data_IF_548701527412
#
_entry.id   IF_548701527412
#
_cell.length_a   1.000
_cell.length_b   1.000
_cell.length_c   1.000
_cell.angle_alpha   90.00
_cell.angle_beta   90.00
_cell.angle_gamma   90.00
#
_symmetry.space_group_name_H-M   'P 1'
#
loop_
_entity.id
_entity.type
_entity.pdbx_description
1 polymer ?
#
# COMPACT_ATOMS: atom_id res chain seq x y z
N UNK A 1 -20.77 16.33 10.04
CA UNK A 1 -21.99 16.50 9.79
C UNK A 1 -23.01 17.35 11.13
N UNK A 2 -23.02 18.67 11.02
CA UNK A 2 -23.61 19.77 12.30
C UNK A 2 -25.30 18.97 12.63
N UNK A 3 -25.58 19.01 13.74
CA UNK A 3 -27.25 18.51 14.00
C UNK A 3 -27.83 19.52 13.44
N UNK A 4 -27.42 20.57 13.26
CA UNK A 4 -28.32 22.12 13.01
C UNK A 4 -28.99 21.59 11.15
N UNK A 5 -28.15 20.84 10.59
CA UNK A 5 -28.34 21.67 9.07
C UNK A 5 -27.63 20.20 8.29
N UNK A 6 -28.21 18.95 8.07
CA UNK A 6 -27.44 17.87 7.56
C UNK A 6 -28.59 18.27 5.93
N UNK A 7 -27.01 18.34 4.96
CA UNK A 7 -27.62 18.71 3.52
C UNK A 7 -28.05 17.34 2.48
N UNK A 8 -28.09 16.35 2.79
CA UNK A 8 -28.32 15.17 2.06
C UNK A 8 -28.79 14.01 3.05
N UNK A 9 -30.16 13.39 3.16
CA UNK A 9 -30.40 11.95 3.75
C UNK A 9 -30.07 10.99 1.60
N UNK A 10 -29.11 9.97 1.97
CA UNK A 10 -28.92 9.36 0.21
C UNK A 10 -28.89 8.12 1.46
N UNK A 11 -29.18 7.06 0.58
CA UNK A 11 -29.40 5.40 1.03
C UNK A 11 -28.56 4.64 1.63
N UNK A 12 -28.61 3.77 2.25
CA UNK A 12 -27.92 2.55 2.75
C UNK A 12 -26.64 2.66 2.24
N UNK A 13 -25.79 3.72 3.32
CA UNK A 13 -24.56 3.51 3.64
C UNK A 13 -23.76 2.36 4.25
N UNK A 14 -23.46 0.90 4.26
CA UNK A 14 -22.83 0.21 5.08
C UNK A 14 -21.72 1.31 5.23
N UNK A 15 -21.17 2.34 6.75
CA UNK A 15 -20.24 2.43 6.85
C UNK A 15 -19.40 1.97 7.54
N UNK A 16 -18.33 1.23 6.67
CA UNK A 16 -17.25 0.59 7.54
C UNK A 16 -16.57 1.68 7.92
N UNK A 17 -16.50 1.92 9.11
CA UNK A 17 -16.09 2.26 10.02
C UNK A 17 -14.64 1.82 10.05
N UNK A 18 -13.45 2.44 9.35
CA UNK A 18 -11.67 2.06 9.42
C UNK A 18 -11.49 2.39 10.86
N UNK A 19 -10.28 1.38 10.45
CA UNK A 19 -9.47 0.81 11.60
C UNK A 19 -8.23 2.12 11.82
N UNK A 20 -8.42 3.09 12.06
CA UNK A 20 -7.16 4.24 12.64
C UNK A 20 -5.86 3.64 13.18
N UNK A 21 -5.00 2.46 12.95
CA UNK A 21 -3.62 2.06 14.00
C UNK A 21 -3.45 3.30 14.07
N UNK A 22 -3.14 3.77 14.87
CA UNK A 22 -2.45 5.20 15.85
C UNK A 22 -0.67 4.49 16.16
N UNK A 23 0.08 5.35 16.30
CA UNK A 23 0.87 5.05 17.36
C UNK A 23 1.19 5.92 18.06
N UNK A 24 1.97 5.89 19.22
CA UNK A 24 2.16 6.90 20.38
C UNK A 24 3.89 7.22 19.74
N UNK A 25 4.11 8.92 19.73
CA UNK A 25 5.68 8.94 19.53
C UNK A 25 5.78 9.61 21.18
N UNK A 26 7.03 9.57 21.27
CA UNK A 26 7.57 10.25 22.67
C UNK A 26 7.73 11.73 22.80
N UNK A 27 8.20 12.07 23.46
CA UNK A 27 8.36 13.94 23.42
C UNK A 27 9.23 14.27 22.89
N UNK A 28 10.26 13.64 22.09
CA UNK A 28 10.90 14.15 21.04
C UNK A 28 10.29 13.87 19.54
N UNK A 29 9.02 13.48 19.34
CA UNK A 29 8.12 12.84 18.45
C UNK A 29 8.74 11.82 17.64
N UNK A 30 9.35 10.84 17.93
CA UNK A 30 9.51 9.85 17.28
C UNK A 30 9.05 8.60 18.03
N UNK A 31 8.71 7.88 17.27
CA UNK A 31 7.60 6.41 17.42
C UNK A 31 7.87 5.98 18.90
N UNK A 32 7.01 5.30 19.62
CA UNK A 32 7.68 4.27 20.43
C UNK A 32 7.37 3.37 20.65
N UNK A 33 6.83 2.76 19.51
CA UNK A 33 6.16 1.14 19.16
C UNK A 33 4.93 1.19 19.84
N UNK A 34 3.90 0.38 19.49
CA UNK A 34 2.63 0.02 20.34
C UNK A 34 1.60 0.46 19.21
N UNK A 35 0.61 -0.32 18.82
CA UNK A 35 -0.63 0.02 18.07
C UNK A 35 -1.94 0.11 19.66
N UNK A 36 -2.60 1.34 18.78
CA UNK A 36 -4.33 1.18 19.09
C UNK A 36 -4.96 0.15 18.41
N UNK A 37 -5.11 -0.55 19.28
CA UNK A 37 -5.66 -1.90 18.66
C UNK A 37 -7.51 -1.30 18.40
N UNK A 38 -8.63 -1.42 17.57
CA UNK A 38 -9.69 -0.79 17.82
C UNK A 38 -10.30 -1.64 18.60
N UNK A 39 -11.21 -1.55 19.29
CA UNK A 39 -12.03 -2.48 20.33
C UNK A 39 -13.71 -1.81 20.02
N UNK A 40 -13.99 -0.78 19.15
CA UNK A 40 -15.45 -0.86 18.51
C UNK A 40 -16.01 0.67 18.80
N UNK A 41 -17.20 0.70 18.19
CA UNK A 41 -17.64 2.04 18.22
C UNK A 41 -18.45 1.46 19.62
N UNK A 42 -19.04 2.65 20.10
CA UNK A 42 -19.29 2.67 21.88
C UNK A 42 -20.10 4.17 21.02
N UNK A 43 -21.79 3.87 22.02
CA UNK A 43 -21.98 5.05 22.73
C UNK A 43 -21.40 5.62 23.88
N UNK A 44 -22.40 6.84 24.17
CA UNK A 44 -21.65 8.09 24.98
C UNK A 44 -21.51 7.24 26.71
N UNK A 45 -22.29 5.75 26.63
CA UNK A 45 -22.36 5.28 28.50
C UNK A 45 -21.19 4.45 27.83
N UNK A 46 -20.31 3.84 26.73
CA UNK A 46 -19.78 2.77 26.79
C UNK A 46 -20.26 1.54 26.27
N UNK A 47 -21.52 1.84 25.54
CA UNK A 47 -21.69 0.48 25.56
C UNK A 47 -21.30 0.29 23.75
N UNK A 48 -21.05 -0.88 23.10
CA UNK A 48 -20.83 -1.44 21.90
C UNK A 48 -22.02 -1.42 21.07
N UNK A 49 -21.83 -0.69 20.06
CA UNK A 49 -22.62 -0.63 18.57
C UNK A 49 -22.05 -1.23 17.48
N UNK A 50 -22.70 -2.28 17.63
CA UNK A 50 -22.17 -3.04 15.88
C UNK A 50 -23.40 -2.46 14.82
N UNK A 51 -24.35 -2.36 15.41
CA UNK A 51 -25.27 -2.35 14.23
C UNK A 51 -26.18 -0.19 14.57
N UNK A 52 -26.63 0.14 13.11
CA UNK A 52 -27.18 1.23 13.33
C UNK A 52 -28.34 0.41 12.21
N UNK A 53 -29.50 0.22 13.11
CA UNK A 53 -30.70 -0.30 12.33
C UNK A 53 -31.61 1.59 11.65
N UNK A 54 -32.61 0.97 11.09
CA UNK A 54 -33.34 1.71 10.20
C UNK A 54 -34.84 2.23 11.72
N UNK A 55 -34.72 1.99 12.30
CA UNK A 55 -35.29 1.87 13.60
C UNK A 55 -34.91 3.20 14.47
N UNK A 56 -33.53 3.19 14.28
CA UNK A 56 -32.84 4.55 15.03
C UNK A 56 -33.27 5.73 14.56
N UNK A 57 -34.08 6.82 15.45
CA UNK A 57 -34.59 7.57 14.63
C UNK A 57 -34.73 9.20 15.87
N UNK A 58 -33.02 9.10 15.97
CA UNK A 58 -32.63 9.99 16.50
C UNK A 58 -31.23 10.15 16.31
N UNK A 59 -30.29 11.54 16.22
CA UNK A 59 -28.77 11.37 16.04
C UNK A 59 -28.31 10.49 17.20
N UNK A 60 -27.27 9.94 16.65
CA UNK A 60 -26.61 8.85 17.18
C UNK A 60 -25.26 9.72 17.53
N UNK A 61 -24.16 9.40 18.34
CA UNK A 61 -22.91 10.47 18.57
C UNK A 61 -21.86 8.66 18.52
N UNK A 62 -20.75 8.49 17.81
CA UNK A 62 -20.21 7.21 17.91
C UNK A 62 -19.01 7.43 18.77
N UNK A 63 -18.47 6.52 19.63
CA UNK A 63 -17.26 7.14 19.97
C UNK A 63 -16.65 5.61 19.54
N UNK A 64 -15.25 6.11 19.22
CA UNK A 64 -14.25 5.12 18.48
C UNK A 64 -13.49 4.57 19.82
N UNK A 65 -13.78 3.43 20.34
CA UNK A 65 -12.81 3.16 21.74
C UNK A 65 -11.35 2.13 21.05
N UNK A 66 -10.25 2.59 21.41
CA UNK A 66 -8.86 2.05 21.34
C UNK A 66 -8.29 1.59 22.48
N UNK A 67 -7.64 0.59 22.36
CA UNK A 67 -6.87 -0.28 23.59
C UNK A 67 -5.01 0.21 23.22
N UNK A 68 -4.45 1.02 23.45
CA UNK A 68 -2.94 0.81 23.39
C UNK A 68 -2.18 0.23 23.94
N UNK A 69 -2.07 -0.96 23.46
CA UNK A 69 -0.93 -1.79 23.42
C UNK A 69 0.28 -1.49 22.98
N UNK A 70 1.08 -0.94 24.31
CA UNK A 70 2.56 -0.49 23.94
C UNK A 70 3.73 -1.85 23.34
N UNK A 71 3.40 -2.53 23.11
CA UNK A 71 4.06 -4.32 22.60
C UNK A 71 3.67 -4.81 21.76
N UNK A 72 2.25 -4.13 21.03
CA UNK A 72 1.74 -4.68 19.80
C UNK A 72 2.62 -3.61 18.53
N UNK A 73 3.24 -4.05 17.40
CA UNK A 73 3.34 -3.64 16.38
C UNK A 73 2.18 -4.11 14.60
N UNK A 74 1.72 -4.42 14.83
CA UNK A 74 0.80 -4.87 13.78
C UNK A 74 -0.60 -5.46 14.73
N UNK A 75 -1.66 -5.51 13.21
CA UNK A 75 -3.02 -6.17 14.16
C UNK A 75 -3.41 -7.04 13.00
N UNK A 76 -4.23 -7.99 13.36
CA UNK A 76 -4.72 -8.88 12.65
C UNK A 76 -6.27 -8.96 12.40
N UNK A 77 -7.17 -8.79 11.53
CA UNK A 77 -8.15 -9.35 11.26
C UNK A 77 -8.73 -9.85 10.37
N UNK A 78 -10.08 -10.46 9.98
CA UNK A 78 -10.91 -10.69 9.06
C UNK A 78 -11.66 -10.08 8.20
N UNK A 79 -11.62 -9.72 7.00
CA UNK A 79 -12.95 -8.79 6.38
C UNK A 79 -13.64 -10.28 4.65
N UNK A 80 -14.49 -10.33 5.31
CA UNK A 80 -15.55 -11.46 4.44
C UNK A 80 -14.34 -12.78 4.68
N UNK A 81 -13.74 -13.65 3.33
CA UNK A 81 -13.14 -14.60 3.41
C UNK A 81 -11.92 -14.44 3.37
N UNK A 82 -11.37 -13.12 3.30
CA UNK A 82 -10.14 -12.70 3.48
C UNK A 82 -9.50 -12.73 5.00
N UNK A 83 -7.71 -13.09 5.30
CA UNK A 83 -7.42 -12.41 6.45
C UNK A 83 -6.39 -11.35 6.07
N UNK A 84 -6.35 -10.28 7.26
CA UNK A 84 -5.23 -9.31 6.91
C UNK A 84 -4.69 -8.97 8.22
N UNK A 85 -3.74 -8.41 7.87
CA UNK A 85 -2.59 -7.70 8.90
C UNK A 85 -2.06 -6.52 8.62
N UNK A 86 -2.13 -5.66 9.57
CA UNK A 86 -1.81 -4.23 9.48
C UNK A 86 -0.46 -3.58 10.07
N UNK A 87 0.59 -3.65 9.05
CA UNK A 87 1.92 -3.21 9.68
C UNK A 87 2.81 -2.43 8.44
N UNK A 88 3.40 -1.74 9.41
CA UNK A 88 4.46 -0.38 8.53
C UNK A 88 3.14 0.75 8.11
N UNK A 89 3.53 1.46 7.58
CA UNK A 89 2.91 2.86 7.14
C UNK A 89 3.22 3.54 5.81
N UNK A 90 2.81 4.12 5.29
CA UNK A 90 2.72 4.84 4.01
C UNK A 90 1.96 5.39 3.18
N UNK A 91 2.51 6.84 2.84
CA UNK A 91 1.36 7.91 2.27
C UNK A 91 0.53 7.26 1.51
N UNK A 92 -1.12 7.25 1.63
CA UNK A 92 -1.96 6.22 0.72
C UNK A 92 -3.36 7.42 0.52
N UNK A 93 -4.20 7.63 1.43
CA UNK A 93 -5.04 8.75 1.61
C UNK A 93 -4.32 10.29 1.09
N UNK A 94 -5.40 11.02 0.62
CA UNK A 94 -5.59 12.61 0.83
C UNK A 94 -5.92 13.25 1.79
N UNK A 95 -5.54 14.18 2.16
CA UNK A 95 -5.69 14.95 3.79
C UNK A 95 -6.74 15.93 3.32
N UNK A 96 -8.11 15.44 3.26
CA UNK A 96 -9.41 15.95 2.91
C UNK A 96 -9.91 17.22 3.88
N UNK A 97 -9.58 17.31 5.06
CA UNK A 97 -9.73 18.44 5.46
C UNK A 97 -8.52 19.59 5.66
N UNK A 98 -9.65 20.53 5.22
CA UNK A 98 -8.63 21.96 4.91
C UNK A 98 -8.23 22.48 6.18
N UNK A 99 -8.76 22.67 6.96
CA UNK A 99 -8.14 23.07 8.04
C UNK A 99 -7.12 22.83 8.28
N UNK A 100 -6.83 21.24 8.22
CA UNK A 100 -5.75 21.04 8.25
C UNK A 100 -4.46 20.79 7.39
N UNK A 101 -4.80 20.88 6.46
CA UNK A 101 -3.95 21.57 5.27
C UNK A 101 -3.29 22.60 5.35
N UNK A 102 -4.38 23.81 5.89
CA UNK A 102 -3.92 25.13 6.10
C UNK A 102 -3.21 25.39 6.98
N UNK A 103 -3.26 24.63 8.24
CA UNK A 103 -2.44 24.65 9.54
C UNK A 103 -0.77 24.05 9.58
N UNK A 104 -1.07 22.74 8.45
CA UNK A 104 0.13 22.39 8.04
C UNK A 104 0.85 22.94 7.16
N UNK A 105 0.90 23.58 6.20
CA UNK A 105 1.21 25.10 5.51
C UNK A 105 1.78 25.63 5.95
N UNK A 106 1.20 26.48 7.15
CA UNK A 106 1.26 27.59 7.86
C UNK A 106 2.71 27.14 8.43
N UNK A 107 2.27 26.12 9.42
CA UNK A 107 3.48 25.75 10.40
C UNK A 107 4.83 25.57 9.60
N UNK A 108 4.95 24.59 8.52
CA UNK A 108 6.01 24.24 7.40
C UNK A 108 6.63 25.66 7.56
N UNK A 109 6.02 26.58 6.70
CA UNK A 109 6.30 27.69 5.94
C UNK A 109 6.91 28.99 7.30
N UNK A 110 6.45 28.89 8.55
CA UNK A 110 6.82 29.67 9.68
C UNK A 110 8.31 28.83 9.85
N UNK A 111 8.56 27.21 9.62
CA UNK A 111 9.36 26.70 10.20
C UNK A 111 9.00 26.46 11.72
N UNK A 112 7.88 26.16 12.14
CA UNK A 112 7.29 25.43 13.18
C UNK A 112 6.83 24.08 13.26
N UNK A 113 7.02 23.41 11.99
CA UNK A 113 6.84 21.88 11.36
C UNK A 113 8.24 21.69 10.29
N UNK A 114 9.31 20.19 10.89
CA UNK A 114 10.12 20.30 10.15
C UNK A 114 9.83 18.70 9.99
N UNK A 115 10.43 18.33 8.45
CA UNK A 115 10.14 16.82 8.47
C UNK A 115 11.28 16.06 9.16
N UNK A 116 10.90 14.92 9.38
CA UNK A 116 12.28 13.24 9.25
C UNK A 116 13.05 13.18 8.68
N UNK A 117 13.66 12.25 8.42
CA UNK A 117 14.72 11.68 7.56
C UNK A 117 14.63 11.53 6.67
N UNK A 118 12.90 10.90 6.56
CA UNK A 118 12.37 9.96 5.89
C UNK A 118 11.26 11.11 4.31
N UNK A 119 11.82 12.69 4.75
CA UNK A 119 10.77 13.60 4.44
C UNK A 119 9.54 13.54 5.45
N UNK A 120 9.29 13.44 6.45
CA UNK A 120 7.61 12.72 6.63
C UNK A 120 7.60 13.78 8.07
N UNK A 121 6.20 14.21 7.76
CA UNK A 121 5.89 15.36 8.79
C UNK A 121 5.09 14.96 9.99
N UNK A 122 5.19 15.02 11.43
CA UNK A 122 4.59 15.39 12.75
C UNK A 122 3.66 15.80 12.76
N UNK A 123 2.44 16.33 13.00
CA UNK A 123 1.27 17.10 13.04
C UNK A 123 -0.17 16.20 14.20
N UNK A 124 0.13 17.20 15.41
CA UNK A 124 -0.94 16.49 16.31
C UNK A 124 -0.98 14.68 16.44
N UNK A 125 0.02 14.39 16.52
CA UNK A 125 0.63 12.97 16.64
C UNK A 125 0.02 12.22 14.93
N UNK A 126 -0.05 12.51 13.96
CA UNK A 126 -0.48 12.13 12.60
C UNK A 126 0.66 12.28 11.80
N UNK A 127 1.17 11.28 11.19
CA UNK A 127 2.30 11.09 10.33
C UNK A 127 1.95 11.89 8.51
N UNK A 128 2.41 12.72 8.05
CA UNK A 128 2.02 13.00 6.73
C UNK A 128 3.03 13.22 5.45
N UNK A 129 2.99 12.80 4.36
CA UNK A 129 3.94 13.42 3.04
C UNK A 129 3.44 14.63 2.44
N UNK A 130 3.96 15.36 2.48
CA UNK A 130 4.09 16.65 1.27
C UNK A 130 4.63 15.97 0.05
N UNK A 131 3.74 16.43 -1.12
CA UNK A 131 4.02 15.51 -2.20
C UNK A 131 3.34 16.44 -3.45
N UNK A 132 4.61 16.68 -4.56
CA UNK A 132 3.75 17.46 -5.97
C UNK A 132 3.45 16.21 -6.57
N UNK A 133 2.08 15.99 -6.81
CA UNK A 133 1.70 15.37 -7.86
C UNK A 133 2.39 15.61 -9.43
N UNK A 134 2.43 14.29 -9.97
CA UNK A 134 2.87 13.73 -10.74
C UNK A 134 1.84 12.90 -11.85
N UNK A 135 0.86 13.11 -11.92
CA UNK A 135 -0.34 12.14 -12.78
C UNK A 135 -0.19 11.59 -13.66
N UNK A 136 -0.33 10.17 -13.97
CA UNK A 136 -0.05 9.63 -15.38
C UNK A 136 -1.34 10.09 -16.68
N UNK A 137 -2.42 10.08 -15.85
CA UNK A 137 -3.52 10.33 -16.69
C UNK A 137 -4.07 11.98 -16.24
N UNK A 138 -4.57 12.39 -17.14
CA UNK A 138 -5.32 13.92 -17.18
C UNK A 138 -6.96 13.74 -16.12
N UNK A 139 -7.11 12.66 -16.59
CA UNK A 139 -9.14 12.82 -15.40
C UNK A 139 -8.29 11.48 -14.22
N UNK A 140 -8.19 11.74 -13.64
CA UNK A 140 -7.96 10.99 -12.33
C UNK A 140 -8.22 11.28 -10.94
N UNK A 141 -8.89 10.52 -10.37
CA UNK A 141 -9.67 11.64 -8.84
C UNK A 141 -8.58 10.91 -7.68
N UNK A 142 -8.74 11.71 -6.88
CA UNK A 142 -8.90 11.20 -5.37
C UNK A 142 -10.05 10.36 -4.67
N UNK A 143 -9.85 9.75 -3.49
CA UNK A 143 -10.90 9.24 -3.12
C UNK A 143 -11.91 10.44 -2.30
N UNK A 144 -11.73 11.52 -2.00
CA UNK A 144 -12.84 12.62 -2.18
C UNK A 144 -13.31 12.89 -3.17
N UNK A 145 -13.03 12.50 -4.25
CA UNK A 145 -13.81 12.73 -5.85
C UNK A 145 -13.13 14.57 -6.33
N UNK A 146 -11.90 14.95 -5.75
CA UNK A 146 -11.02 15.86 -6.35
C UNK A 146 -10.26 15.49 -7.15
N UNK A 147 -9.99 16.20 -8.44
CA UNK A 147 -8.93 16.06 -9.72
C UNK A 147 -7.61 16.01 -8.93
N UNK A 148 -7.11 14.96 -9.37
CA UNK A 148 -5.60 14.90 -9.02
C UNK A 148 -4.64 16.31 -10.62
N UNK A 149 -4.63 17.03 -9.76
CA UNK A 149 -4.00 17.62 -10.89
C UNK A 149 -2.12 18.08 -10.50
N UNK A 150 -1.48 17.93 -11.56
CA UNK A 150 -0.25 18.19 -12.05
C UNK A 150 0.40 18.95 -11.34
N UNK A 151 1.76 19.09 -11.23
CA UNK A 151 3.00 20.17 -10.32
C UNK A 151 1.69 20.77 -9.37
N UNK A 152 0.87 20.27 -8.73
CA UNK A 152 0.44 20.66 -7.22
C UNK A 152 0.60 20.29 -5.72
N UNK A 153 1.24 20.53 -4.60
CA UNK A 153 1.54 20.11 -3.82
C UNK A 153 0.57 19.52 -3.18
N UNK A 154 0.44 18.55 -2.75
CA UNK A 154 -0.76 17.67 -1.54
C UNK A 154 -0.31 17.07 -0.33
N UNK A 155 -1.05 17.55 0.67
CA UNK A 155 -0.81 16.63 1.85
C UNK A 155 -1.52 14.82 1.52
N UNK A 156 -0.50 14.01 2.31
CA UNK A 156 -1.14 12.34 2.11
C UNK A 156 -1.05 12.24 3.64
N UNK A 157 -1.85 11.64 4.06
CA UNK A 157 -2.27 10.73 5.66
C UNK A 157 -1.25 9.45 5.09
N UNK A 158 0.03 9.51 6.37
CA UNK A 158 1.00 7.85 6.53
C UNK A 158 0.46 7.13 7.22
N UNK A 159 -0.14 6.24 7.18
CA UNK A 159 -1.58 5.11 7.52
C UNK A 159 -1.14 3.68 7.56
N UNK A 160 -0.99 3.43 8.36
CA UNK A 160 -1.03 1.69 8.03
C UNK A 160 -1.08 0.68 7.03
N UNK A 161 -0.01 -0.03 6.48
CA UNK A 161 -0.39 -0.72 5.24
C UNK A 161 -0.90 -1.83 5.56
N UNK A 162 -2.41 -2.05 4.88
CA UNK A 162 -3.06 -3.53 4.58
C UNK A 162 -2.43 -4.58 3.86
N UNK A 163 -1.76 -5.47 4.36
CA UNK A 163 -1.75 -6.41 4.07
C UNK A 163 -2.49 -8.12 3.75
N UNK A 164 -2.81 -8.21 2.78
CA UNK A 164 -3.23 -9.52 2.85
C UNK A 164 -2.96 -10.71 2.66
N UNK A 165 -2.76 -11.12 3.78
CA UNK A 165 -2.49 -12.86 3.95
C UNK A 165 -2.60 -13.97 2.65
N UNK A 166 -1.52 -13.99 2.36
CA UNK A 166 -1.64 -15.31 1.08
C UNK A 166 -1.16 -16.91 1.26
N UNK A 167 0.01 -17.36 2.58
CA UNK A 167 -0.38 -18.48 2.96
C UNK A 167 0.33 -17.85 4.86
N UNK A 168 0.03 -19.07 5.24
CA UNK A 168 0.68 -18.80 7.06
C UNK A 168 -0.66 -18.21 7.64
N UNK A 169 -0.35 -18.39 8.88
CA UNK A 169 -1.78 -18.04 10.02
C UNK A 169 -0.54 -17.02 10.80
N UNK A 170 -1.52 -15.56 10.27
CA UNK A 170 -0.58 -14.52 11.46
C UNK A 170 -1.23 -14.79 12.95
N UNK A 171 -1.86 -15.60 13.14
CA UNK A 171 -2.79 -15.56 14.82
C UNK A 171 -1.28 -17.09 15.78
N UNK A 172 -0.78 -17.30 14.93
CA UNK A 172 0.67 -18.55 15.20
C UNK A 172 2.08 -17.77 15.03
N UNK A 173 2.28 -17.75 16.84
CA UNK A 173 3.76 -17.09 16.45
C UNK A 173 5.27 -17.78 15.77
N UNK A 174 4.62 -19.25 15.52
CA UNK A 174 5.67 -19.90 14.65
C UNK A 174 5.35 -20.14 12.92
N UNK A 175 4.42 -19.09 12.61
CA UNK A 175 4.24 -19.71 11.64
C UNK A 175 4.65 -18.58 10.69
N UNK A 176 5.46 -19.12 9.31
CA UNK A 176 5.99 -18.03 8.44
C UNK A 176 4.53 -17.20 7.46
N UNK A 177 4.51 -16.22 7.25
CA UNK A 177 3.13 -15.49 7.22
C UNK A 177 3.51 -15.02 5.60
N UNK A 178 3.12 -14.98 4.55
CA UNK A 178 3.28 -14.35 3.53
C UNK A 178 2.38 -13.05 3.01
N UNK A 179 2.95 -12.22 3.11
CA UNK A 179 1.74 -10.87 2.85
C UNK A 179 1.98 -10.23 2.00
N UNK A 180 0.78 -9.70 1.18
CA UNK A 180 0.58 -8.98 -0.06
C UNK A 180 0.07 -7.66 0.26
N UNK A 181 0.84 -6.66 -0.33
CA UNK A 181 -0.39 -5.15 0.24
C UNK A 181 -1.42 -5.23 -0.69
N UNK A 182 -2.67 -4.66 0.12
CA UNK A 182 -4.11 -4.77 -0.39
C UNK A 182 -4.14 -3.54 -1.96
N UNK A 183 -3.36 -2.58 -1.51
CA UNK A 183 -3.61 -1.68 -2.78
C UNK A 183 -2.00 -1.40 -3.21
N UNK A 184 -2.03 -0.83 -4.51
CA UNK A 184 -0.76 -0.53 -4.84
C UNK A 184 -0.89 1.08 -4.32
N UNK A 185 0.80 0.74 -4.02
CA UNK A 185 1.02 2.17 -2.92
C UNK A 185 1.77 3.37 -3.53
N UNK A 186 2.48 2.87 -4.36
CA UNK A 186 3.40 4.03 -5.39
C UNK A 186 3.50 3.93 -6.55
N UNK A 187 4.10 4.61 -7.68
CA UNK A 187 4.37 4.68 -9.12
C UNK A 187 5.82 4.34 -9.17
N UNK A 188 6.80 3.21 -9.90
CA UNK A 188 8.01 3.44 -10.05
C UNK A 188 8.46 1.96 -11.33
N UNK A 189 9.40 3.05 -12.06
CA UNK A 189 9.72 2.75 -13.43
C UNK A 189 10.74 0.74 -12.39
N UNK A 190 10.03 -0.14 -13.10
CA UNK A 190 11.56 -1.15 -13.03
C UNK A 190 12.63 -0.45 -12.83
N UNK A 191 13.17 -0.87 -14.25
CA UNK A 191 14.43 0.15 -14.26
C UNK A 191 14.01 1.55 -15.14
N UNK A 192 15.21 2.15 -15.25
CA UNK A 192 15.12 3.45 -15.34
C UNK A 192 15.68 3.91 -16.56
N UNK A 193 16.83 3.26 -16.26
CA UNK A 193 17.86 3.10 -17.72
C UNK A 193 18.04 1.26 -18.96
N UNK A 194 17.67 1.55 -19.79
CA UNK A 194 16.90 0.33 -21.10
C UNK A 194 18.06 -0.23 -21.40
N UNK A 195 19.26 0.23 -20.59
CA UNK A 195 20.46 -0.21 -21.46
C UNK A 195 21.06 -1.90 -21.12
N UNK A 196 21.25 -2.66 -21.72
CA UNK A 196 22.35 -3.86 -21.25
C UNK A 196 23.58 -3.27 -20.77
N UNK A 197 23.84 -3.63 -19.65
CA UNK A 197 25.32 -3.67 -19.12
C UNK A 197 26.26 -4.87 -18.77
N UNK A 198 27.54 -4.44 -18.34
CA UNK A 198 27.78 -5.71 -18.24
C UNK A 198 28.68 -5.75 -16.88
N UNK A 199 28.31 -6.76 -16.24
CA UNK A 199 29.15 -6.28 -14.31
C UNK A 199 29.09 -7.90 -13.99
N UNK A 200 30.67 -7.98 -13.44
CA UNK A 200 31.52 -9.09 -13.01
C UNK A 200 31.17 -10.04 -13.94
N UNK A 201 31.39 -9.91 -15.32
CA UNK A 201 31.79 -10.37 -16.78
C UNK A 201 30.22 -11.15 -16.65
N UNK A 202 28.81 -11.00 -16.19
CA UNK A 202 27.67 -11.20 -16.65
C UNK A 202 26.87 -10.22 -17.40
N UNK A 203 26.25 -10.40 -18.51
CA UNK A 203 25.25 -9.40 -19.31
C UNK A 203 24.07 -9.45 -18.00
N UNK A 204 23.74 -8.48 -17.93
CA UNK A 204 22.45 -8.18 -17.28
C UNK A 204 21.88 -7.19 -18.10
N UNK A 205 20.40 -7.94 -18.48
CA UNK A 205 19.40 -7.11 -19.40
C UNK A 205 18.81 -6.00 -18.21
N UNK A 206 17.83 -4.90 -19.10
CA UNK A 206 17.33 -4.13 -18.29
C UNK A 206 15.90 -4.85 -17.32
N UNK A 207 15.62 -5.86 -17.86
CA UNK A 207 14.22 -6.56 -16.72
C UNK A 207 14.72 -7.35 -15.73
N UNK A 208 16.32 -7.48 -15.50
CA UNK A 208 16.79 -8.06 -14.67
C UNK A 208 16.58 -7.26 -13.18
N UNK A 209 16.18 -8.19 -11.89
CA UNK A 209 15.45 -7.96 -11.16
C UNK A 209 16.66 -7.68 -10.21
N UNK A 210 17.75 -8.30 -9.56
CA UNK A 210 18.58 -8.39 -8.94
C UNK A 210 19.17 -6.87 -9.21
N UNK A 211 19.14 -6.49 -10.25
CA UNK A 211 19.78 -4.83 -10.45
C UNK A 211 18.60 -4.27 -11.59
N UNK A 212 17.57 -3.99 -10.86
CA UNK A 212 16.38 -3.34 -11.08
C UNK A 212 16.70 -1.89 -9.52
N UNK A 213 16.35 -0.78 -10.23
CA UNK A 213 16.10 0.10 -9.43
C UNK A 213 15.08 -0.08 -8.35
N UNK A 214 13.88 -1.03 -8.85
CA UNK A 214 12.78 -0.65 -7.77
C UNK A 214 13.30 -2.14 -6.63
N UNK A 215 14.04 -2.71 -7.15
CA UNK A 215 14.37 -3.67 -6.16
C UNK A 215 15.23 -2.88 -4.92
N UNK A 216 15.98 -1.86 -5.53
CA UNK A 216 16.75 -1.15 -4.41
C UNK A 216 15.88 -0.01 -4.15
N UNK A 217 15.24 0.54 -4.88
CA UNK A 217 13.87 0.94 -3.91
C UNK A 217 13.26 0.40 -2.74
N UNK A 218 12.73 -0.70 -2.85
CA UNK A 218 11.88 -1.49 -1.96
C UNK A 218 12.19 -1.54 -0.95
N UNK A 219 14.28 -1.94 -1.10
CA UNK A 219 14.86 -2.86 0.14
C UNK A 219 15.51 -1.55 1.10
N UNK A 220 15.67 -0.07 0.53
CA UNK A 220 16.41 0.82 1.04
C UNK A 220 15.30 1.70 1.42
N UNK A 221 14.90 2.30 0.47
CA UNK A 221 13.73 3.72 0.81
C UNK A 221 12.54 3.74 1.29
N UNK A 222 11.85 3.00 0.16
CA UNK A 222 10.87 2.04 1.33
C UNK A 222 10.37 1.18 2.35
N UNK A 223 11.44 0.26 2.30
CA UNK A 223 11.72 -0.92 3.57
C UNK A 223 12.04 0.07 5.30
N UNK A 224 12.61 1.36 4.80
CA UNK A 224 13.54 2.12 5.70
C UNK A 224 12.75 3.17 6.59
N UNK A 225 11.51 3.90 5.31
CA UNK A 225 10.25 4.74 5.88
C UNK A 225 9.11 3.71 5.77
N UNK A 226 8.82 2.71 5.63
CA UNK A 226 7.88 1.90 5.73
C UNK A 226 7.37 1.30 6.69
N UNK A 227 9.02 1.01 7.78
CA UNK A 227 8.88 -0.26 8.56
C UNK A 227 9.81 1.01 9.97
N UNK A 228 9.07 0.70 11.18
CA UNK A 228 10.42 1.33 11.97
C UNK A 228 10.93 -0.06 12.83
N UNK A 229 12.01 0.07 13.22
CA UNK A 229 12.90 -0.87 13.69
C UNK A 229 12.05 -1.64 14.41
N UNK A 230 11.05 -1.77 15.58
CA UNK A 230 10.06 -2.81 16.02
C UNK A 230 9.32 -3.72 15.11
N UNK A 231 8.17 -2.95 13.98
CA UNK A 231 7.97 -3.66 12.77
C UNK A 231 9.23 -5.02 12.59
N UNK A 232 10.20 -4.23 11.94
CA UNK A 232 11.51 -4.83 11.04
C UNK A 232 11.84 -5.91 11.61
N UNK A 233 11.75 -6.08 12.70
CA UNK A 233 12.20 -7.37 13.19
C UNK A 233 11.30 -8.78 12.99
N UNK A 234 10.05 -8.18 13.04
CA UNK A 234 8.86 -9.42 12.13
C UNK A 234 9.37 -9.83 10.63
N UNK A 235 10.21 -9.01 9.62
CA UNK A 235 10.20 -9.52 8.30
C UNK A 235 11.19 -9.94 8.34
N UNK A 236 11.29 -11.04 7.60
CA UNK A 236 12.23 -12.00 7.10
C UNK A 236 13.16 -11.70 6.14
N UNK A 237 14.38 -11.60 5.91
CA UNK A 237 14.86 -11.72 5.02
C UNK A 237 14.97 -12.76 3.88
N UNK A 238 14.16 -12.72 2.98
CA UNK A 238 13.85 -14.26 2.01
C UNK A 238 14.80 -14.34 0.59
N UNK A 239 15.20 -15.54 0.81
CA UNK A 239 15.95 -16.04 -0.45
C UNK A 239 14.92 -16.10 -1.71
N UNK A 240 14.89 -15.42 -2.29
CA UNK A 240 13.69 -15.51 -3.76
C UNK A 240 14.25 -15.85 -4.75
N UNK A 241 14.12 -17.04 -5.77
CA UNK A 241 14.46 -17.54 -6.91
C UNK A 241 13.54 -17.23 -8.04
N UNK A 242 14.34 -15.80 -8.31
CA UNK A 242 13.61 -15.10 -9.50
C UNK A 242 13.49 -16.28 -10.84
N UNK A 243 14.78 -17.17 -11.25
CA UNK A 243 15.17 -17.72 -12.33
C UNK A 243 13.82 -19.11 -12.36
N UNK A 244 13.08 -19.40 -11.35
CA UNK A 244 12.34 -20.26 -12.01
C UNK A 244 10.65 -19.71 -11.85
N UNK A 245 10.35 -18.55 -11.55
CA UNK A 245 9.37 -17.74 -12.02
C UNK A 245 9.22 -17.06 -13.01
N UNK A 246 9.90 -17.51 -13.71
CA UNK A 246 9.56 -16.40 -14.97
C UNK A 246 8.78 -17.33 -16.40
N UNK A 247 8.16 -16.29 -17.38
CA UNK A 247 7.61 -17.07 -18.16
C UNK A 247 8.16 -16.93 -19.22
N UNK A 248 9.31 -16.15 -19.47
CA UNK A 248 10.08 -15.90 -20.46
C UNK A 248 11.92 -16.25 -19.88
N UNK A 249 12.09 -17.14 -19.68
CA UNK A 249 13.68 -17.56 -19.40
C UNK A 249 14.64 -16.95 -19.99
N UNK A 250 14.71 -16.88 -21.11
CA UNK A 250 14.98 -16.63 -22.17
C UNK A 250 16.25 -14.99 -21.91
N UNK A 251 15.69 -14.16 -20.81
CA UNK A 251 16.04 -12.89 -20.60
C UNK A 251 16.36 -13.05 -18.95
N UNK A 252 15.66 -14.20 -18.42
CA UNK A 252 15.68 -14.68 -16.39
C UNK A 252 17.02 -14.59 -16.40
N UNK A 253 18.24 -13.72 -16.48
CA UNK A 253 19.46 -13.92 -16.13
C UNK A 253 19.55 -13.35 -14.86
N UNK A 254 18.24 -13.65 -13.68
CA UNK A 254 18.33 -13.05 -12.24
C UNK A 254 18.94 -14.39 -11.40
N UNK A 255 19.94 -13.66 -10.39
CA UNK A 255 20.42 -14.76 -9.32
C UNK A 255 19.14 -14.81 -8.27
N UNK A 256 18.90 -15.85 -7.80
CA UNK A 256 18.04 -15.45 -6.19
C UNK A 256 18.72 -14.46 -5.45
N UNK A 257 17.61 -13.59 -4.45
CA UNK A 257 18.33 -12.48 -4.20
C UNK A 257 17.37 -12.64 -2.59
N UNK A 258 18.37 -11.99 -1.54
CA UNK A 258 17.93 -11.96 -0.34
C UNK A 258 17.09 -10.46 -0.06
N UNK A 259 16.06 -10.66 0.05
CA UNK A 259 15.10 -9.53 -0.14
C UNK A 259 14.24 -9.37 1.58
N UNK A 260 14.27 -8.26 1.79
CA UNK A 260 13.16 -7.99 2.89
C UNK A 260 11.71 -7.88 2.18
N UNK A 261 11.61 -6.75 1.51
CA UNK A 261 10.12 -7.00 0.16
C UNK A 261 10.39 -7.20 -0.85
N UNK A 262 9.55 -7.56 -1.61
CA UNK A 262 9.49 -7.91 -2.96
C UNK A 262 8.12 -8.20 -3.80
N UNK A 263 8.63 -8.75 -5.14
CA UNK A 263 6.61 -8.70 -5.68
C UNK A 263 6.49 -9.91 -5.88
N UNK A 264 5.05 -10.15 -6.41
CA UNK A 264 4.40 -11.25 -7.05
C UNK A 264 5.33 -11.75 -8.38
N UNK A 265 5.57 -12.80 -8.06
CA UNK A 265 5.94 -13.65 -9.41
C UNK A 265 5.28 -13.96 -10.24
N UNK A 266 5.52 -14.30 -11.28
CA UNK A 266 4.61 -15.01 -12.37
C UNK A 266 3.79 -16.18 -11.84
N UNK A 267 4.80 -16.72 -11.38
CA UNK A 267 4.22 -18.56 -10.28
C UNK A 267 3.23 -17.63 -9.57
N UNK A 268 4.02 -17.18 -8.94
CA UNK A 268 2.50 -16.63 -7.84
C UNK A 268 1.32 -16.27 -8.34
N UNK A 269 1.22 -15.21 -9.30
CA UNK A 269 -0.30 -15.56 -10.24
C UNK A 269 -1.39 -16.10 -10.59
N UNK A 270 -0.72 -18.07 -10.85
CA UNK A 270 -0.71 -18.78 -10.83
C UNK A 270 -1.21 -19.67 -9.69
N UNK A 271 -0.73 -19.40 -8.70
CA UNK A 271 -1.07 -20.51 -7.42
C UNK A 271 -2.15 -19.57 -6.94
N UNK A 272 -2.97 -21.19 -7.28
CA UNK A 272 -4.51 -21.68 -6.33
C UNK A 272 -4.44 -21.75 -4.85
N UNK A 273 -3.49 -21.69 -4.10
CA UNK A 273 -3.40 -21.69 -2.53
C UNK A 273 -3.55 -20.34 -2.54
N UNK A 274 -3.39 -18.98 -3.06
CA UNK A 274 -3.34 -17.85 -3.31
C UNK A 274 -4.90 -17.26 -3.08
N UNK A 275 -5.72 -18.24 -3.44
CA UNK A 275 -7.40 -18.17 -3.88
C UNK A 275 -7.22 -17.50 -5.43
N UNK A 276 -6.22 -17.43 -6.37
CA UNK A 276 -6.05 -17.07 -7.79
C UNK A 276 -6.66 -18.20 -8.72
N UNK A 277 -7.48 -17.92 -9.68
CA UNK A 277 -7.28 -18.66 -11.10
C UNK A 277 -6.14 -19.32 -11.36
N UNK A 278 -5.68 -19.87 -11.73
CA UNK A 278 -4.81 -21.10 -12.17
C UNK A 278 -4.30 -19.85 -13.38
N UNK A 279 -5.12 -19.79 -14.12
CA UNK A 279 -4.86 -18.89 -15.27
C UNK A 279 -4.42 -17.59 -15.27
N UNK A 280 -3.16 -17.03 -15.84
CA UNK A 280 -2.46 -15.72 -15.81
C UNK A 280 -3.11 -15.35 -16.69
N UNK A 281 -3.61 -15.79 -18.07
CA UNK A 281 -4.17 -14.80 -19.31
C UNK A 281 -5.73 -14.47 -19.06
N UNK A 282 -6.14 -15.10 -18.37
CA UNK A 282 -7.80 -14.26 -18.22
C UNK A 282 -7.86 -13.60 -17.16
N UNK A 283 -8.74 -12.86 -17.07
CA UNK A 283 -8.87 -11.58 -15.96
C UNK A 283 -9.25 -12.26 -14.68
N UNK A 284 -9.09 -11.95 -13.55
CA UNK A 284 -9.48 -12.10 -12.13
C UNK A 284 -9.47 -10.94 -11.52
N UNK A 285 -10.09 -10.84 -10.87
CA UNK A 285 -10.74 -9.58 -10.22
C UNK A 285 -9.75 -9.64 -8.58
N UNK A 286 -10.09 -10.84 -7.77
CA UNK A 286 -8.74 -11.14 -6.95
C UNK A 286 -7.73 -10.46 -7.05
N UNK A 287 -7.14 -10.46 -8.01
CA UNK A 287 -5.36 -10.12 -8.35
C UNK A 287 -5.17 -8.78 -8.78
N UNK A 288 -6.49 -7.91 -9.21
CA UNK A 288 -6.77 -6.76 -9.26
C UNK A 288 -6.11 -6.38 -7.90
N UNK A 289 -5.22 -5.35 -8.04
CA UNK A 289 -4.68 -4.20 -6.88
C UNK A 289 -4.94 -2.85 -7.14
N UNK A 290 -6.01 -1.68 -6.13
CA UNK A 290 -6.63 -0.03 -6.26
C UNK A 290 -5.46 0.61 -6.29
N UNK A 291 -5.27 1.73 -6.81
CA UNK A 291 -4.24 2.64 -6.41
C UNK A 291 -4.89 3.76 -5.50
N UNK A 292 -3.79 3.89 -4.28
CA UNK A 292 -3.86 4.72 -3.54
C UNK A 292 -4.10 6.40 -4.03
N UNK A 293 -4.33 7.40 -3.16
CA UNK A 293 -4.75 8.60 -3.80
C UNK A 293 -3.47 9.03 -4.21
N UNK A 294 -1.97 8.55 -2.66
CA UNK A 294 -1.12 8.90 -3.20
C UNK A 294 -0.08 8.30 -4.33
N UNK A 295 -1.02 7.06 -4.41
CA UNK A 295 -0.29 6.45 -6.00
C UNK A 295 -0.48 7.08 -7.05
N UNK A 296 -2.02 7.47 -7.16
CA UNK A 296 -2.08 8.24 -7.89
C UNK A 296 -1.77 9.48 -8.49
N UNK A 297 -1.29 10.55 -7.33
CA UNK A 297 -0.18 11.49 -7.66
C UNK A 297 0.69 11.38 -7.94
N UNK A 298 1.54 10.19 -7.56
CA UNK A 298 2.93 9.36 -8.05
C UNK A 298 2.83 9.24 -9.56
N UNK A 299 1.72 9.11 -9.95
CA UNK A 299 1.51 8.83 -11.54
C UNK A 299 1.48 7.41 -11.98
N UNK A 300 0.76 6.33 -10.90
CA UNK A 300 0.01 5.03 -11.33
C UNK A 300 -1.25 5.29 -12.18
N UNK A 301 -0.82 4.27 -13.21
CA UNK A 301 -1.96 4.24 -14.09
C UNK A 301 -3.61 3.71 -13.46
N UNK A 302 -4.43 4.45 -13.30
CA UNK A 302 -5.87 4.33 -12.17
C UNK A 302 -6.68 3.95 -13.30
N UNK A 303 -8.06 3.07 -13.53
CA UNK A 303 -8.99 2.49 -14.43
C UNK A 303 -9.76 3.59 -13.73
N UNK A 304 -10.56 3.88 -14.87
CA UNK A 304 -11.64 4.99 -14.70
C UNK A 304 -13.34 4.26 -15.04
N UNK A 305 -13.04 3.08 -15.81
CA UNK A 305 -14.86 1.99 -16.02
C UNK A 305 -13.86 1.00 -16.47
N UNK A 306 -12.86 -0.03 -16.32
CA UNK A 306 -12.11 -0.97 -16.89
C UNK A 306 -13.38 -2.30 -16.06
N UNK A 307 -14.11 -2.26 -16.70
CA UNK A 307 -15.38 -3.76 -16.33
C UNK A 307 -15.73 -3.26 -14.86
N UNK A 308 -16.12 -1.86 -14.36
CA UNK A 308 -16.65 -1.34 -13.48
C UNK A 308 -15.48 -1.41 -11.97
N UNK A 309 -14.19 -1.94 -12.28
CA UNK A 309 -12.97 -1.85 -11.48
C UNK A 309 -12.89 -0.22 -11.78
N UNK A 310 -13.13 0.31 -10.76
CA UNK A 310 -12.65 1.62 -10.93
C UNK A 310 -11.24 1.77 -9.47
N UNK A 311 -10.09 2.84 -10.23
CA UNK A 311 -8.61 2.77 -9.67
C UNK A 311 -7.97 1.54 -9.15
N UNK A 312 -8.43 0.83 -10.37
CA UNK A 312 -8.12 -0.50 -11.00
C UNK A 312 -6.43 -0.74 -11.61
N UNK A 313 -5.42 -0.87 -11.23
CA UNK A 313 -4.05 -0.66 -11.60
C UNK A 313 -3.15 -1.61 -11.93
N UNK A 314 -2.42 -1.55 -13.06
CA UNK A 314 -0.78 -1.80 -13.51
C UNK A 314 -0.04 -2.31 -12.27
N UNK A 315 0.90 -3.13 -12.25
CA UNK A 315 1.62 -3.07 -11.19
C UNK A 315 2.60 -4.30 -11.25
N UNK A 316 3.99 -3.89 -11.04
CA UNK A 316 5.27 -4.79 -11.78
C UNK A 316 5.52 -6.47 -10.99
N UNK A 317 5.71 -7.22 -11.62
CA UNK A 317 6.11 -8.61 -11.16
C UNK A 317 7.51 -7.77 -11.36
N UNK A 318 8.15 -9.62 -10.30
CA UNK A 318 9.54 -9.24 -10.29
C UNK A 318 9.61 -9.93 -11.62
N UNK A 319 9.13 -11.53 -12.22
CA UNK A 319 9.75 -11.46 -13.42
C UNK A 319 9.93 -11.05 -14.34
N UNK A 320 10.61 -11.66 -15.44
CA UNK A 320 11.40 -11.00 -16.98
C UNK A 320 9.95 -10.98 -17.37
N UNK A 321 10.17 -10.21 -18.49
CA UNK A 321 9.07 -9.98 -19.93
C UNK A 321 9.32 -10.84 -21.38
N UNK A 322 8.96 -10.46 -22.08
CA UNK A 322 8.82 -11.42 -22.93
C UNK A 322 10.09 -11.00 -23.91
N UNK A 323 10.75 -9.65 -23.85
CA UNK A 323 11.61 -9.07 -24.30
C UNK A 323 12.48 -8.45 -23.37
N UNK A 324 14.12 -8.18 -23.40
CA UNK A 324 15.05 -7.62 -22.58
C UNK A 324 15.07 -6.37 -22.06
N UNK A 325 13.82 -5.44 -22.54
CA UNK A 325 13.16 -4.23 -22.34
C UNK A 325 12.20 -4.01 -21.42
N UNK A 326 11.47 -5.33 -21.28
CA UNK A 326 10.57 -5.71 -20.38
C UNK A 326 10.40 -6.59 -19.31
N UNK A 327 9.64 -6.30 -18.38
CA UNK A 327 9.22 -6.88 -17.17
C UNK A 327 7.33 -7.25 -17.31
N UNK A 328 7.40 -8.23 -16.35
CA UNK A 328 6.14 -8.44 -16.53
C UNK A 328 5.61 -7.88 -15.16
N UNK A 329 4.08 -7.76 -15.54
CA UNK A 329 2.95 -7.25 -15.25
C UNK A 329 1.87 -7.66 -14.47
N UNK A 330 0.87 -7.54 -13.52
CA UNK A 330 -0.50 -7.85 -13.39
C UNK A 330 -0.98 -6.67 -13.51
N UNK A 331 -2.52 -7.23 -14.53
CA UNK A 331 -3.17 -5.76 -15.20
C UNK A 331 -4.14 -5.06 -14.41
N UNK A 332 -4.45 -4.22 -14.92
CA UNK A 332 -5.60 -3.70 -14.13
C UNK A 332 -6.95 -4.56 -14.62
N UNK A 333 -6.67 -5.79 -14.80
CA UNK A 333 -8.23 -6.87 -15.00
C UNK A 333 -7.70 -7.94 -13.96
N UNK A 334 -6.14 -8.06 -13.69
CA UNK A 334 -5.82 -9.29 -13.08
C UNK A 334 -5.42 -10.51 -13.09
N UNK A 335 -5.64 -10.22 -15.25
CA UNK A 335 -4.43 -10.98 -15.88
C UNK A 335 -2.66 -10.40 -16.08
N UNK A 336 -2.03 -11.56 -16.53
CA UNK A 336 -0.81 -10.80 -16.65
C UNK A 336 -0.10 -10.23 -18.19
N UNK A 337 0.79 -9.65 -17.79
CA UNK A 337 1.08 -9.38 -19.27
C UNK A 337 2.74 -8.99 -19.32
N UNK A 338 3.56 -7.47 -19.75
CA UNK A 338 4.01 -6.90 -19.70
C UNK A 338 4.48 -5.65 -20.14
N UNK A 339 5.28 -4.79 -19.77
CA UNK A 339 5.80 -3.57 -19.90
C UNK A 339 6.85 -2.51 -19.97
N UNK A 340 7.51 -1.54 -20.46
CA UNK A 340 9.00 -1.38 -20.71
C UNK A 340 9.20 -0.73 -19.83
N UNK A 341 10.72 -1.15 -19.34
CA UNK A 341 10.91 -1.19 -17.68
C UNK A 341 11.22 0.01 -17.44
N UNK A 342 11.29 1.27 -17.96
CA UNK A 342 11.43 2.87 -18.15
C UNK A 342 9.86 3.33 -17.47
N UNK A 343 8.82 2.29 -17.87
CA UNK A 343 7.28 2.85 -17.57
C UNK A 343 7.38 3.44 -16.13
N UNK A 344 7.06 4.40 -16.33
CA UNK A 344 6.68 5.02 -14.56
C UNK A 344 5.29 5.07 -14.10
N UNK A 345 4.31 4.60 -14.62
CA UNK A 345 2.90 4.33 -14.92
C UNK A 345 2.46 3.25 -14.14
N UNK A 346 3.67 2.15 -13.76
CA UNK A 346 3.05 1.12 -13.52
C UNK A 346 3.21 1.13 -11.75
N UNK A 347 2.39 0.30 -11.29
CA UNK A 347 1.88 0.68 -9.89
C UNK A 347 3.21 -0.73 -9.08
N UNK A 348 3.45 -0.03 -7.53
CA UNK A 348 4.23 -1.01 -7.46
C UNK A 348 2.94 -1.98 -5.93
N UNK A 349 3.11 -2.94 -5.80
CA UNK A 349 2.31 -3.58 -4.66
C UNK A 349 2.96 -4.74 -4.23
N UNK A 350 3.49 -4.34 -3.21
CA UNK A 350 4.47 -4.78 -2.30
C UNK A 350 4.19 -5.94 -1.99
N UNK A 351 5.41 -7.22 -1.54
CA UNK A 351 5.08 -8.26 -0.99
C UNK A 351 6.39 -8.52 -0.29
N UNK A 352 6.24 -9.37 1.32
CA UNK A 352 7.01 -9.64 1.99
C UNK A 352 6.46 -11.04 2.97
N UNK A 353 7.59 -11.67 3.52
CA UNK A 353 7.06 -12.72 4.47
C UNK A 353 7.34 -12.13 5.74
N UNK A 354 6.64 -12.24 6.52
CA UNK A 354 6.80 -12.31 7.81
C UNK A 354 6.65 -13.51 9.10
N UNK A 355 7.19 -13.15 10.60
CA UNK A 355 7.35 -14.21 11.62
C UNK A 355 6.39 -13.64 12.60
N UNK A 356 5.16 -13.05 12.67
CA UNK A 356 4.31 -12.37 13.40
C UNK A 356 3.99 -13.04 15.01
N UNK A 357 5.28 -12.93 15.84
CA UNK A 357 5.00 -12.92 17.12
C UNK A 357 4.95 -12.26 18.62
#
# INVERSE_FOLDING_TARGET
NDPDNPLTYTAEQNVVLEIPVCYELNGAGKQTGGTYNFLGWHDADGNEIKVISADWKKPITLYAYWDFSAATYFSTYQKGKYTYVDIGRYPQHIVENQRTVNELKTAIANGELLPDEHGLYTYKGILYSKTTAHPYQRSTYFSDGSEVKGDVEYFFIVEPITWRVLSGNPNDPNSEVLLLSEDVLTASAFREKKNVIAKNGLIVYPNNWQYSDLRAFLNGDFYSTAFMDGERAFILNTTVDYAKTSHFDRFANGKPCDDYIFLLSYADTANRNFGWAHWTIKDDSRKVGKATDYAKAMGVYASLNRGGEYDASHYWLTSSGEFEGRAGVATALGNVGTYDVDCKSIGVRPMMKVKLS
#
